data_IF_918725807207
#
_entry.id   IF_918725807207
#
_cell.length_a   1.000
_cell.length_b   1.000
_cell.length_c   1.000
_cell.angle_alpha   90.00
_cell.angle_beta   90.00
_cell.angle_gamma   90.00
#
_symmetry.space_group_name_H-M   'P 1'
#
loop_
_entity.id
_entity.type
_entity.pdbx_description
1 polymer ?
#
# COMPACT_ATOMS: atom_id res chain seq x y z
N UNK A 1 -6.39 7.18 2.84
CA UNK A 1 -5.34 6.09 3.74
C UNK A 1 -4.22 5.92 2.49
N UNK A 2 -3.95 6.93 1.45
CA UNK A 2 -2.84 6.73 0.57
C UNK A 2 -1.86 7.56 0.85
N UNK A 3 -1.99 8.88 2.02
CA UNK A 3 -1.20 9.37 2.13
C UNK A 3 -0.80 9.41 3.69
N UNK A 4 -1.49 7.56 4.39
CA UNK A 4 -0.84 7.20 5.25
C UNK A 4 0.84 7.17 6.06
N UNK A 5 1.23 6.88 5.06
CA UNK A 5 2.98 6.18 5.05
C UNK A 5 3.66 7.63 4.85
N UNK A 6 2.88 8.35 4.21
CA UNK A 6 3.70 10.21 4.50
C UNK A 6 4.09 10.38 5.75
N UNK A 7 3.62 11.09 6.25
CA UNK A 7 4.16 11.31 7.61
C UNK A 7 5.18 10.82 8.16
N UNK A 8 5.92 9.14 8.11
CA UNK A 8 6.50 8.68 9.03
C UNK A 8 7.72 8.26 7.82
N UNK A 9 7.13 8.34 6.36
CA UNK A 9 8.39 8.50 5.78
C UNK A 9 9.29 10.07 5.31
N UNK A 10 8.20 10.81 5.61
CA UNK A 10 8.90 11.93 5.49
C UNK A 10 10.05 12.67 6.95
N UNK A 11 9.25 11.99 8.09
CA UNK A 11 10.70 11.91 9.27
C UNK A 11 11.81 11.36 9.29
N UNK A 12 11.29 10.25 8.75
CA UNK A 12 12.50 9.27 7.91
C UNK A 12 13.84 9.95 7.24
N UNK A 13 13.49 10.88 6.01
CA UNK A 13 14.06 12.07 5.10
C UNK A 13 14.65 12.67 5.46
N UNK A 14 13.33 13.57 6.98
CA UNK A 14 14.02 14.83 7.45
C UNK A 14 15.60 14.53 8.25
N UNK A 15 15.00 13.65 9.19
CA UNK A 15 15.43 13.25 10.78
C UNK A 15 16.42 11.83 11.18
N UNK A 16 16.30 10.84 9.85
CA UNK A 16 16.62 9.48 9.58
C UNK A 16 15.57 8.84 10.20
N UNK A 17 15.74 7.18 9.57
CA UNK A 17 14.75 6.25 9.53
C UNK A 17 14.61 5.78 10.74
N UNK A 18 15.21 5.72 12.23
CA UNK A 18 14.86 6.03 13.08
C UNK A 18 13.64 6.49 14.07
N UNK A 19 13.52 8.11 13.40
CA UNK A 19 12.26 8.72 13.42
C UNK A 19 11.09 8.11 12.82
N UNK A 20 11.40 7.87 11.58
CA UNK A 20 9.86 7.43 10.93
C UNK A 20 9.64 5.79 11.68
N UNK A 21 10.04 5.26 12.21
CA UNK A 21 9.73 3.83 13.39
C UNK A 21 9.12 4.67 14.65
N UNK A 22 9.62 5.83 15.39
CA UNK A 22 8.97 6.44 15.93
C UNK A 22 7.94 6.89 15.53
N UNK A 23 7.45 7.37 14.35
CA UNK A 23 6.45 8.14 13.58
C UNK A 23 5.08 6.71 13.98
N UNK A 24 5.22 5.64 13.43
CA UNK A 24 4.86 4.50 13.04
C UNK A 24 4.23 4.05 14.57
N UNK A 25 5.45 3.82 15.64
CA UNK A 25 4.94 3.60 17.05
C UNK A 25 3.92 4.58 17.90
N UNK A 26 4.03 5.89 17.76
CA UNK A 26 3.29 6.58 17.89
C UNK A 26 2.10 6.78 17.54
N UNK A 27 1.73 6.50 16.15
CA UNK A 27 0.91 6.06 15.40
C UNK A 27 -0.48 4.53 15.86
N UNK A 28 0.58 3.57 15.90
CA UNK A 28 0.24 2.45 16.39
C UNK A 28 -0.53 2.68 18.08
N UNK A 29 -0.05 3.22 18.89
CA UNK A 29 -0.25 3.67 20.58
C UNK A 29 -1.43 4.66 20.46
N UNK A 30 -1.56 5.48 19.25
CA UNK A 30 -2.71 5.77 19.28
C UNK A 30 -3.72 5.60 18.65
N UNK A 31 -3.68 4.36 17.84
CA UNK A 31 -4.89 3.67 17.33
C UNK A 31 -5.04 2.45 18.14
N UNK A 32 -4.24 1.66 18.83
CA UNK A 32 -4.41 1.32 20.42
C UNK A 32 -5.39 1.78 21.22
N UNK A 33 -5.14 3.05 21.38
CA UNK A 33 -5.90 3.43 22.60
C UNK A 33 -7.25 4.01 22.08
N UNK A 34 -7.10 4.45 20.80
CA UNK A 34 -8.13 5.09 20.57
C UNK A 34 -9.75 3.92 19.66
N UNK A 35 -8.88 2.85 19.37
CA UNK A 35 -9.54 1.60 18.19
C UNK A 35 -9.67 0.49 18.69
N UNK A 36 -8.97 0.69 19.59
CA UNK A 36 -8.49 -1.12 20.75
C UNK A 36 -7.24 -1.61 19.76
N UNK A 37 -7.01 -3.02 20.47
CA UNK A 37 -6.12 -3.30 20.02
C UNK A 37 -6.09 -4.32 18.90
N UNK A 38 -7.11 -5.06 18.49
CA UNK A 38 -7.45 -5.16 16.64
C UNK A 38 -7.43 -4.31 15.69
N UNK A 39 -7.68 -3.13 15.90
CA UNK A 39 -7.52 -1.85 15.03
C UNK A 39 -6.22 -2.14 14.92
N UNK A 40 -4.93 -1.85 15.97
CA UNK A 40 -3.71 -1.33 15.95
C UNK A 40 -2.76 -2.53 15.43
N UNK A 41 -3.02 -3.97 15.31
CA UNK A 41 -2.73 -5.35 15.01
C UNK A 41 -3.05 -4.89 13.55
N UNK A 42 -4.64 -4.71 13.40
CA UNK A 42 -4.72 -4.67 11.66
C UNK A 42 -3.98 -3.20 10.96
N UNK A 43 -3.32 -2.49 11.48
CA UNK A 43 -2.47 -1.30 10.98
C UNK A 43 -1.20 -1.96 10.97
N UNK A 44 -0.45 -2.55 12.31
CA UNK A 44 1.03 -3.25 11.28
C UNK A 44 0.62 -4.17 10.61
N UNK A 45 0.01 -4.65 10.45
CA UNK A 45 -0.06 -5.94 9.81
C UNK A 45 -0.15 -5.33 8.20
N UNK A 46 -1.45 -4.35 7.83
CA UNK A 46 -1.67 -3.63 6.53
C UNK A 46 -0.85 -2.67 6.01
N UNK A 47 -0.33 -2.00 7.17
CA UNK A 47 -0.03 -0.62 6.77
C UNK A 47 1.92 -0.41 7.49
N UNK A 48 1.70 -1.17 8.60
CA UNK A 48 3.17 -0.44 9.48
C UNK A 48 4.11 -1.10 9.24
N UNK A 49 4.27 -2.41 8.39
CA UNK A 49 5.47 -2.93 8.10
C UNK A 49 6.02 -2.13 7.01
N UNK A 50 4.66 -2.03 5.59
CA UNK A 50 5.03 -1.74 4.27
C UNK A 50 5.72 -0.03 4.48
N UNK A 51 5.21 0.15 5.38
CA UNK A 51 5.70 1.91 6.29
C UNK A 51 6.71 1.81 6.29
N UNK A 52 7.47 1.04 7.36
CA UNK A 52 8.82 1.04 7.33
C UNK A 52 9.77 0.23 6.81
N UNK A 53 8.97 -0.06 6.08
CA UNK A 53 9.97 -0.38 4.23
C UNK A 53 10.60 0.99 3.54
N UNK A 54 9.27 1.55 3.25
CA UNK A 54 9.23 2.51 2.89
C UNK A 54 10.53 3.47 2.99
N UNK A 55 10.52 3.95 4.86
CA UNK A 55 11.07 4.72 5.44
C UNK A 55 12.18 4.33 5.18
N UNK A 56 12.45 2.92 5.21
CA UNK A 56 13.80 2.83 5.13
C UNK A 56 14.81 2.85 3.53
N UNK A 57 13.99 2.70 2.81
CA UNK A 57 13.68 2.00 1.16
C UNK A 57 14.02 3.68 0.67
N UNK A 58 13.70 4.67 0.96
CA UNK A 58 13.68 6.16 0.47
C UNK A 58 15.20 7.19 0.83
N UNK A 59 15.31 6.55 2.18
CA UNK A 59 16.42 7.07 3.24
C UNK A 59 18.18 6.41 2.62
N UNK A 60 17.60 4.91 2.47
CA UNK A 60 18.60 4.29 2.13
C UNK A 60 18.75 4.36 0.14
N UNK A 61 17.70 5.16 -0.48
CA UNK A 61 17.61 5.12 -1.88
C UNK A 61 17.80 4.24 -2.88
N UNK A 62 17.19 2.73 -2.13
CA UNK A 62 16.92 1.91 -2.79
C UNK A 62 16.01 2.12 -4.09
N UNK A 63 16.53 1.55 -5.06
CA UNK A 63 15.81 1.44 -6.53
C UNK A 63 14.30 0.60 -6.67
N UNK A 64 13.04 1.48 -7.00
CA UNK A 64 11.66 1.35 -6.77
C UNK A 64 11.50 0.05 -6.78
N UNK A 65 11.90 -0.50 -7.63
CA UNK A 65 11.81 -2.49 -7.61
C UNK A 65 11.79 -3.12 -6.34
N UNK A 66 12.95 -2.52 -5.77
CA UNK A 66 13.53 -3.50 -4.00
C UNK A 66 12.90 -2.77 -3.03
N UNK A 67 11.91 -1.33 -3.75
CA UNK A 67 10.86 -0.87 -2.32
C UNK A 67 9.19 -1.84 -2.82
N UNK A 68 9.32 -1.45 -3.46
CA UNK A 68 7.76 -2.37 -4.17
C UNK A 68 7.80 -3.65 -3.97
N UNK A 69 8.74 -4.44 -3.79
CA UNK A 69 8.61 -5.98 -4.01
C UNK A 69 8.13 -6.48 -2.59
N UNK A 70 9.47 -5.76 -1.14
CA UNK A 70 9.15 -6.28 0.02
C UNK A 70 7.53 -5.47 0.66
N UNK A 71 7.36 -4.02 -0.38
CA UNK A 71 6.11 -3.90 0.37
C UNK A 71 4.93 -5.02 0.11
N UNK A 72 4.73 -5.37 -1.25
CA UNK A 72 3.94 -6.32 -1.83
C UNK A 72 3.88 -7.74 -0.63
N UNK A 73 5.18 -8.05 -0.71
CA UNK A 73 5.48 -9.14 0.19
C UNK A 73 4.66 -8.93 1.71
N UNK A 74 4.90 -7.78 2.58
CA UNK A 74 4.61 -7.50 3.65
C UNK A 74 3.28 -7.62 3.85
N UNK A 75 2.37 -6.69 3.16
CA UNK A 75 1.34 -6.63 2.79
C UNK A 75 0.31 -8.27 2.74
N UNK A 76 0.83 -8.98 2.23
CA UNK A 76 0.39 -10.60 1.68
C UNK A 76 0.58 -11.41 3.07
N UNK A 77 1.61 -10.82 3.84
CA UNK A 77 2.02 -11.99 5.34
C UNK A 77 1.26 -10.93 5.96
N UNK A 78 0.83 -9.72 5.82
CA UNK A 78 -0.53 -8.84 7.11
C UNK A 78 -1.94 -9.42 6.61
N UNK A 79 -2.13 -9.76 5.40
CA UNK A 79 -3.49 -10.33 5.42
C UNK A 79 -3.57 -11.88 6.00
N UNK A 80 -2.22 -12.34 5.38
CA UNK A 80 -2.08 -13.65 6.21
C UNK A 80 -2.59 -13.85 7.80
N UNK A 81 -1.96 -12.98 8.42
CA UNK A 81 -2.02 -13.12 9.63
C UNK A 81 -3.21 -11.99 9.96
N UNK A 82 -3.82 -11.60 9.57
CA UNK A 82 -4.82 -10.90 10.06
C UNK A 82 -6.01 -12.30 10.30
N UNK A 83 -6.26 -12.80 8.34
CA UNK A 83 -6.94 -14.23 8.20
C UNK A 83 -6.49 -15.21 9.44
N UNK A 84 -5.53 -15.78 9.89
CA UNK A 84 -5.02 -16.73 11.10
C UNK A 84 -5.75 -15.95 12.65
N UNK A 85 -5.58 -14.92 12.60
CA UNK A 85 -6.62 -14.19 14.23
C UNK A 85 -7.42 -14.58 14.39
N UNK A 86 -8.17 -13.78 13.03
CA UNK A 86 -9.70 -14.11 12.77
C UNK A 86 -10.02 -15.47 12.97
N UNK A 87 -9.91 -16.34 12.29
CA UNK A 87 -9.94 -17.87 12.24
C UNK A 87 -9.24 -18.52 13.73
N UNK A 88 -8.79 -18.04 14.22
CA UNK A 88 -8.16 -19.00 15.70
C UNK A 88 -9.21 -18.19 16.48
N UNK A 89 -9.51 -16.36 16.86
CA UNK A 89 -11.08 -15.85 17.71
C UNK A 89 -11.95 -16.60 17.46
N UNK A 90 -12.47 -16.96 16.04
CA UNK A 90 -14.06 -17.49 15.97
C UNK A 90 -13.74 -18.75 15.70
N UNK A 91 -12.97 -19.36 16.00
CA UNK A 91 -12.67 -20.66 15.87
C UNK A 91 -13.16 -21.62 14.28
N UNK A 92 -12.97 -20.99 13.61
CA UNK A 92 -14.00 -21.22 11.64
C UNK A 92 -12.59 -21.20 11.30
N UNK A 93 -12.73 -21.84 10.04
CA UNK A 93 -11.88 -21.42 8.77
C UNK A 93 -12.27 -20.37 7.89
N UNK A 94 -12.16 -19.16 8.12
CA UNK A 94 -12.64 -17.88 7.88
C UNK A 94 -12.33 -17.96 6.20
N UNK A 95 -11.00 -18.00 5.76
CA UNK A 95 -10.95 -18.66 4.33
C UNK A 95 -12.27 -19.55 4.06
N UNK A 96 -12.44 -20.99 4.07
CA UNK A 96 -13.43 -21.54 3.50
C UNK A 96 -15.08 -20.66 3.73
N UNK A 97 -15.21 -19.72 4.83
CA UNK A 97 -16.30 -18.85 5.12
C UNK A 97 -16.23 -17.83 3.76
N UNK A 98 -15.53 -17.44 3.58
CA UNK A 98 -15.19 -16.13 2.42
C UNK A 98 -15.60 -17.16 0.86
N UNK A 99 -14.97 -18.11 0.76
CA UNK A 99 -15.20 -18.78 -0.24
C UNK A 99 -16.51 -19.88 -0.73
N UNK A 100 -17.36 -20.28 0.91
CA UNK A 100 -19.04 -20.23 0.37
C UNK A 100 -19.82 -18.81 0.54
N UNK A 101 -19.17 -17.83 0.95
CA UNK A 101 -20.02 -16.57 0.91
C UNK A 101 -19.74 -16.22 -0.73
N UNK A 102 -18.56 -16.29 -1.31
CA UNK A 102 -18.52 -16.08 -2.80
C UNK A 102 -19.01 -16.86 -3.44
N UNK A 103 -19.51 -18.28 -3.28
CA UNK A 103 -20.01 -19.21 -4.24
C UNK A 103 -21.40 -19.11 -4.15
N UNK A 104 -22.02 -18.66 -3.14
CA UNK A 104 -23.37 -18.54 -2.70
C UNK A 104 -23.72 -17.37 -3.89
N UNK A 105 -23.22 -16.12 -3.68
CA UNK A 105 -23.01 -14.92 -4.43
C UNK A 105 -23.10 -14.49 -5.64
N UNK A 106 -22.17 -15.94 -5.87
CA UNK A 106 -21.83 -16.05 -7.60
C UNK A 106 -22.73 -17.07 -8.12
N UNK A 107 -23.21 -18.03 -7.55
CA UNK A 107 -24.67 -18.79 -7.90
C UNK A 107 -25.92 -18.03 -7.77
N UNK A 108 -25.83 -17.13 -7.20
CA UNK A 108 -27.43 -16.36 -7.28
C UNK A 108 -27.29 -15.34 -8.68
N UNK A 109 -25.94 -14.59 -8.79
CA UNK A 109 -25.68 -14.17 -9.91
C UNK A 109 -25.84 -14.73 -11.19
N UNK A 110 -25.58 -16.23 -11.01
CA UNK A 110 -25.50 -16.81 -12.30
C UNK A 110 -26.52 -17.57 -13.09
N UNK A 111 -27.55 -17.61 -11.57
CA UNK A 111 -28.60 -18.38 -11.97
C UNK A 111 -29.50 -17.38 -11.98
N UNK A 112 -29.20 -15.85 -11.57
CA UNK A 112 -30.35 -14.66 -12.16
C UNK A 112 -29.71 -14.18 -13.97
N UNK A 113 -28.88 -14.47 -13.97
CA UNK A 113 -27.94 -13.81 -15.67
C UNK A 113 -28.01 -14.85 -16.56
N UNK A 114 -27.75 -16.17 -16.13
CA UNK A 114 -27.39 -17.30 -16.95
C UNK A 114 -28.39 -18.61 -17.15
N UNK A 115 -29.71 -18.11 -16.11
CA UNK A 115 -30.42 -19.17 -16.31
C UNK A 115 -29.71 -20.91 -15.14
N UNK A 116 -31.15 -21.85 -15.21
CA UNK A 116 -30.56 -22.47 -13.96
C UNK A 116 -29.26 -23.80 -14.85
N UNK A 117 -28.74 -23.37 -15.59
CA UNK A 117 -28.10 -24.27 -16.46
C UNK A 117 -26.68 -24.14 -16.25
N UNK A 118 -26.20 -22.66 -15.38
CA UNK A 118 -24.83 -22.80 -14.82
C UNK A 118 -24.40 -23.60 -13.93
N UNK A 119 -23.63 -23.76 -14.09
CA UNK A 119 -22.15 -24.98 -13.45
C UNK A 119 -21.66 -24.28 -12.20
N UNK A 120 -21.53 -23.07 -12.28
CA UNK A 120 -20.75 -22.02 -11.18
C UNK A 120 -19.21 -22.35 -11.59
N UNK A 121 -18.41 -21.86 -10.92
CA UNK A 121 -16.80 -21.54 -10.58
C UNK A 121 -16.49 -23.23 -9.48
N UNK A 122 -15.53 -23.71 -9.55
CA UNK A 122 -15.12 -24.76 -8.49
C UNK A 122 -14.47 -23.80 -7.36
N UNK A 123 -14.53 -24.43 -6.09
CA UNK A 123 -14.29 -24.09 -4.62
C UNK A 123 -12.65 -23.49 -5.12
N UNK A 124 -12.08 -24.53 -5.65
CA UNK A 124 -10.58 -24.20 -5.71
C UNK A 124 -10.14 -22.80 -6.91
N UNK A 125 -11.27 -22.54 -7.47
CA UNK A 125 -11.22 -21.46 -8.90
C UNK A 125 -11.41 -20.62 -8.04
N UNK A 126 -12.91 -20.16 -7.25
CA UNK A 126 -12.38 -19.64 -6.12
C UNK A 126 -11.76 -19.05 -5.27
N UNK A 127 -11.44 -19.93 -4.78
CA UNK A 127 -9.73 -19.64 -3.96
C UNK A 127 -8.85 -18.91 -4.49
N UNK A 128 -8.60 -19.60 -5.55
CA UNK A 128 -7.27 -18.85 -6.33
C UNK A 128 -8.09 -17.17 -6.83
N UNK A 129 -8.68 -17.49 -7.23
CA UNK A 129 -9.35 -15.79 -7.11
C UNK A 129 -9.20 -14.81 -6.28
N UNK A 130 -9.52 -15.38 -5.06
CA UNK A 130 -9.06 -14.61 -3.59
C UNK A 130 -8.22 -14.34 -3.78
N UNK A 131 -7.09 -15.30 -3.36
CA UNK A 131 -5.48 -15.04 -3.45
C UNK A 131 -4.94 -13.74 -4.56
N UNK A 132 -5.27 -14.56 -5.43
CA UNK A 132 -4.84 -13.62 -6.99
C UNK A 132 -5.61 -12.39 -6.77
N UNK A 133 -6.80 -12.05 -6.06
CA UNK A 133 -7.04 -10.48 -5.79
C UNK A 133 -6.46 -9.33 -4.90
N UNK A 134 -6.03 -10.71 -3.95
CA UNK A 134 -5.17 -9.81 -2.55
C UNK A 134 -3.94 -9.36 -3.37
N UNK A 135 -3.41 -10.52 -4.23
CA UNK A 135 -1.99 -10.18 -4.79
C UNK A 135 -1.82 -8.87 -5.35
N UNK A 136 -2.95 -8.47 -6.35
CA UNK A 136 -3.54 -8.00 -7.52
C UNK A 136 -3.69 -6.60 -6.65
N UNK A 137 -4.42 -6.64 -5.32
CA UNK A 137 -4.64 -5.11 -4.54
C UNK A 137 -3.48 -4.78 -3.76
N UNK A 138 -2.65 -5.31 -3.66
CA UNK A 138 -0.88 -5.54 -2.87
C UNK A 138 -0.44 -4.80 -3.63
N UNK A 139 0.23 -5.63 -4.84
CA UNK A 139 0.76 -4.87 -5.94
C UNK A 139 0.65 -3.01 -6.50
N UNK A 140 -0.82 -3.10 -6.78
CA UNK A 140 -1.54 -1.95 -6.74
C UNK A 140 -1.46 -0.73 -5.81
N UNK A 141 -1.30 -1.55 -4.38
CA UNK A 141 -1.65 -0.76 -3.41
C UNK A 141 -0.32 -0.03 -3.15
N UNK A 142 0.81 -0.99 -3.22
CA UNK A 142 2.27 -0.70 -3.20
C UNK A 142 2.90 0.06 -4.11
N UNK A 143 2.54 -0.18 -5.38
CA UNK A 143 3.08 0.46 -6.56
C UNK A 143 2.25 2.46 -5.84
N UNK A 144 1.26 2.38 -5.97
CA UNK A 144 0.24 4.07 -5.47
C UNK A 144 0.62 4.21 -4.36
N UNK A 145 0.87 3.50 -3.15
CA UNK A 145 1.36 4.08 -1.88
C UNK A 145 2.93 4.55 -2.41
N UNK A 146 4.06 3.71 -3.20
CA UNK A 146 4.90 4.70 -3.35
C UNK A 146 5.07 5.69 -4.05
N UNK A 147 4.35 6.28 -5.36
CA UNK A 147 3.84 6.84 -6.46
C UNK A 147 3.68 8.21 -5.31
N UNK A 148 2.76 7.61 -4.46
CA UNK A 148 2.37 9.31 -3.76
C UNK A 148 2.99 9.54 -2.74
N UNK A 149 3.79 8.95 -2.31
CA UNK A 149 5.10 9.62 -1.47
C UNK A 149 5.73 10.19 -2.25
N UNK A 150 7.06 9.60 -2.60
CA UNK A 150 7.31 10.01 -4.01
C UNK A 150 7.19 11.34 -4.45
N UNK A 151 6.03 11.44 -4.94
CA UNK A 151 5.19 13.11 -5.15
C UNK A 151 5.63 14.03 -4.31
N UNK A 152 5.25 13.35 -3.00
CA UNK A 152 4.74 14.31 -2.06
C UNK A 152 6.28 14.72 -1.51
N UNK A 153 7.19 13.61 -1.12
CA UNK A 153 8.63 14.15 -0.87
C UNK A 153 9.17 14.91 -1.92
N UNK A 154 9.04 14.86 -3.17
CA UNK A 154 9.69 16.01 -4.00
C UNK A 154 9.10 17.12 -4.00
N UNK A 155 7.91 17.53 -3.76
CA UNK A 155 7.28 18.81 -3.32
C UNK A 155 7.99 19.34 -1.58
N UNK A 156 8.44 18.70 -0.96
CA UNK A 156 9.02 19.06 0.27
C UNK A 156 10.35 18.74 0.61
N UNK A 157 10.85 18.78 -0.67
CA UNK A 157 12.08 18.32 -0.92
C UNK A 157 13.23 19.44 -0.04
N UNK A 158 12.72 20.47 -0.35
CA UNK A 158 13.48 21.72 0.41
C UNK A 158 13.88 21.85 1.85
N UNK A 159 12.95 20.70 2.31
CA UNK A 159 12.79 20.42 4.18
C UNK A 159 13.84 19.42 4.46
N UNK A 160 14.14 18.21 3.12
CA UNK A 160 14.10 17.24 3.22
C UNK A 160 16.08 16.88 3.48
N UNK A 161 16.56 15.88 4.72
CA UNK A 161 18.15 15.71 4.51
C UNK A 161 18.59 15.15 3.10
N UNK A 162 17.69 14.85 2.92
CA UNK A 162 18.11 13.27 1.43
C UNK A 162 16.86 13.67 -0.09
N UNK A 163 17.82 14.41 -0.89
CA UNK A 163 16.36 14.21 -2.18
C UNK A 163 15.94 12.60 -2.02
N UNK A 164 14.89 12.45 -2.55
CA UNK A 164 14.14 11.60 -2.76
C UNK A 164 14.42 10.57 -4.11
N UNK A 165 14.81 9.81 -4.44
CA UNK A 165 15.37 9.13 -6.04
C UNK A 165 13.86 8.88 -6.80
N UNK A 166 13.67 9.82 -7.45
CA UNK A 166 12.29 9.99 -8.07
C UNK A 166 12.20 8.56 -8.45
N UNK A 167 10.91 7.73 -9.42
CA UNK A 167 10.82 6.94 -10.38
C UNK A 167 10.96 7.49 -11.63
N UNK A 168 11.50 6.78 -12.56
CA UNK A 168 11.94 7.08 -14.36
C UNK A 168 10.77 7.47 -14.90
N UNK A 169 9.49 7.44 -14.55
CA UNK A 169 8.41 8.04 -14.91
C UNK A 169 7.57 9.10 -14.53
N UNK A 170 7.83 9.55 -12.81
CA UNK A 170 7.71 10.46 -12.36
C UNK A 170 8.94 11.63 -12.83
N UNK A 171 10.40 10.99 -13.22
CA UNK A 171 11.37 11.91 -13.04
C UNK A 171 11.15 12.77 -15.09
N UNK A 172 10.56 11.72 -15.85
CA UNK A 172 9.88 12.15 -17.25
C UNK A 172 9.09 13.17 -17.10
N UNK A 173 8.10 12.70 -16.59
CA UNK A 173 6.74 13.58 -16.19
C UNK A 173 7.24 15.21 -15.70
N UNK A 174 8.06 14.98 -14.85
CA UNK A 174 8.30 16.44 -14.07
C UNK A 174 9.69 16.69 -14.92
N UNK A 175 10.21 16.91 -15.98
CA UNK A 175 11.02 17.12 -17.15
C UNK A 175 10.06 17.66 -17.86
N UNK A 176 9.03 17.05 -18.48
CA UNK A 176 7.83 17.30 -19.79
C UNK A 176 7.32 18.58 -18.90
N UNK A 177 6.63 18.56 -17.82
CA UNK A 177 5.83 19.69 -17.02
C UNK A 177 7.27 20.58 -17.12
N UNK A 178 8.11 20.94 -16.46
CA UNK A 178 9.13 21.99 -16.61
C UNK A 178 9.63 22.31 -18.17
N UNK A 179 9.49 21.36 -18.98
CA UNK A 179 10.02 22.47 -20.10
C UNK A 179 8.97 22.86 -21.06
N UNK A 180 7.23 21.93 -20.67
CA UNK A 180 6.49 23.24 -20.98
C UNK A 180 6.28 24.20 -20.69
N UNK A 181 6.52 24.37 -19.46
CA UNK A 181 6.27 25.82 -18.60
C UNK A 181 7.20 26.72 -18.98
N UNK A 182 8.64 26.39 -19.10
CA UNK A 182 9.92 27.32 -19.68
C UNK A 182 9.51 27.81 -21.43
N UNK A 183 8.57 26.97 -22.17
CA UNK A 183 8.79 27.44 -23.43
C UNK A 183 7.17 28.16 -23.35
N UNK A 184 6.22 28.25 -22.02
CA UNK A 184 5.47 29.20 -22.54
C UNK A 184 5.46 30.35 -21.34
N UNK A 185 6.59 30.47 -20.64
CA UNK A 185 6.81 31.38 -20.01
C UNK A 185 8.32 31.82 -19.56
N UNK A 186 9.16 31.47 -20.73
CA UNK A 186 10.86 32.02 -20.97
C UNK A 186 11.69 32.13 -19.87
N UNK A 187 11.21 31.19 -18.88
CA UNK A 187 12.59 30.89 -17.69
C UNK A 187 12.07 29.51 -17.00
N UNK A 188 13.24 29.07 -16.55
CA UNK A 188 12.98 27.55 -16.18
C UNK A 188 12.33 27.56 -14.79
N UNK A 189 11.88 26.53 -14.58
CA UNK A 189 10.86 26.37 -13.02
C UNK A 189 11.91 25.60 -11.80
N UNK A 190 13.14 26.16 -12.02
CA UNK A 190 13.97 25.09 -11.35
C UNK A 190 14.43 25.79 -9.84
N UNK A 191 14.10 26.81 -9.53
CA UNK A 191 14.31 27.70 -8.51
C UNK A 191 12.25 27.62 -7.39
N UNK A 192 11.48 27.34 -7.75
CA UNK A 192 10.12 27.40 -7.14
C UNK A 192 9.80 26.22 -6.19
N UNK A 193 9.85 24.86 -6.86
CA UNK A 193 9.47 24.11 -5.66
C UNK A 193 10.27 23.13 -4.95
#
# INVERSE_FOLDING_TARGET
QLLYPFPAVFAAMRWGPRNGLLVVLATLFWVNFTLGPFSALSYVTSQGLSTLILCRGFWDRWPSILIIIPCVFAKMVGFGVIIAIISFCYHADVLSILVKQAETLLQGLGTTLLGSTWMGPTEAQIRLVIILSFMIHSIVYSICAHLTTSMLLYRVSKFLKRKPRLIPLLQWLFKRASDRYREKYGYAVEDTW
#
